data_IF_705280034872
#
_entry.id   IF_705280034872
#
_cell.length_a   1.000
_cell.length_b   1.000
_cell.length_c   1.000
_cell.angle_alpha   90.00
_cell.angle_beta   90.00
_cell.angle_gamma   90.00
#
_symmetry.space_group_name_H-M   'P 1'
#
loop_
_entity.id
_entity.type
_entity.pdbx_description
1 polymer ?
#
# COMPACT_ATOMS: atom_id res chain seq x y z
N UNK A 1 -24.16 31.80 3.53
CA UNK A 1 -24.09 30.40 2.87
C UNK A 1 -22.83 29.47 2.71
N UNK A 2 -22.90 28.40 3.58
CA UNK A 2 -21.38 27.72 3.03
C UNK A 2 -21.47 27.43 1.66
N UNK A 3 -20.17 27.32 0.98
CA UNK A 3 -20.05 26.79 -0.27
C UNK A 3 -19.72 25.01 -0.25
N UNK A 4 -20.29 24.04 0.06
CA UNK A 4 -19.58 22.95 0.04
C UNK A 4 -19.73 22.19 -1.24
N UNK A 5 -18.20 22.54 -1.78
CA UNK A 5 -17.50 22.02 -2.28
C UNK A 5 -17.48 20.69 -2.24
N UNK A 6 -17.29 19.73 -3.29
CA UNK A 6 -17.45 17.99 -2.41
C UNK A 6 -15.99 17.96 -1.94
N UNK A 7 -15.77 17.37 -0.85
CA UNK A 7 -14.32 17.13 -0.62
C UNK A 7 -13.89 16.17 -1.20
N UNK A 8 -12.60 16.52 -2.09
CA UNK A 8 -11.90 15.56 -2.55
C UNK A 8 -11.69 14.31 -2.10
N UNK A 9 -11.46 13.41 -3.25
CA UNK A 9 -11.56 11.66 -2.85
C UNK A 9 -10.54 11.41 -1.65
N UNK A 10 -11.70 11.23 -0.48
CA UNK A 10 -11.13 11.27 1.25
C UNK A 10 -10.27 10.98 1.31
N UNK A 11 -9.53 11.91 2.02
CA UNK A 11 -7.89 11.33 2.90
C UNK A 11 -8.08 10.37 3.90
N UNK A 12 -8.01 9.22 2.69
CA UNK A 12 -7.88 8.10 3.61
C UNK A 12 -6.52 8.34 4.39
N UNK A 13 -6.17 7.98 5.51
CA UNK A 13 -5.62 8.48 6.48
C UNK A 13 -4.55 7.05 6.51
N UNK A 14 -3.75 7.51 5.45
CA UNK A 14 -2.87 6.10 5.07
C UNK A 14 -1.85 6.02 5.68
N UNK A 15 -1.38 6.69 6.15
CA UNK A 15 -0.60 6.60 7.50
C UNK A 15 -0.54 6.28 8.37
N UNK A 16 -1.72 6.72 9.46
CA UNK A 16 -2.47 6.16 10.66
C UNK A 16 -2.85 4.37 10.23
N UNK A 17 -2.78 4.04 9.26
CA UNK A 17 -3.49 2.75 8.78
C UNK A 17 -2.55 2.10 7.86
N UNK A 18 -1.21 2.47 7.81
CA UNK A 18 0.40 1.99 7.75
C UNK A 18 0.94 1.74 9.05
N UNK A 19 0.82 2.99 9.89
CA UNK A 19 1.50 2.49 11.11
C UNK A 19 0.76 1.57 11.85
N UNK A 20 -0.37 1.27 11.66
CA UNK A 20 -1.15 0.36 12.14
C UNK A 20 -0.56 -1.33 11.49
N UNK A 21 -0.69 -1.31 10.68
CA UNK A 21 -0.14 -2.55 10.03
C UNK A 21 1.07 -2.71 10.30
N UNK A 22 2.31 -1.72 9.98
CA UNK A 22 3.60 -1.69 10.71
C UNK A 22 3.89 -2.78 12.00
N UNK A 23 2.69 -1.98 12.91
CA UNK A 23 2.65 -2.34 14.03
C UNK A 23 2.43 -3.61 14.07
N UNK A 24 1.15 -4.74 13.44
CA UNK A 24 1.37 -5.72 13.12
C UNK A 24 2.72 -6.57 12.66
N UNK A 25 3.06 -6.47 12.00
CA UNK A 25 4.28 -6.55 11.26
C UNK A 25 5.15 -6.68 12.72
N UNK A 26 5.79 -5.57 13.03
CA UNK A 26 6.72 -5.87 14.53
C UNK A 26 6.24 -6.49 15.57
N UNK A 27 4.99 -6.59 15.78
CA UNK A 27 4.93 -7.76 16.80
C UNK A 27 4.59 -9.42 16.32
N UNK A 28 4.92 -9.63 15.00
CA UNK A 28 5.00 -11.10 14.58
C UNK A 28 3.81 -11.34 13.93
N UNK A 29 2.40 -10.71 14.34
CA UNK A 29 1.24 -10.19 14.13
C UNK A 29 1.01 -10.62 12.71
N UNK A 30 1.71 -11.54 11.58
CA UNK A 30 1.83 -11.67 9.94
C UNK A 30 1.09 -11.59 9.25
N UNK A 31 0.02 -12.42 9.56
CA UNK A 31 -1.79 -12.75 8.82
C UNK A 31 -2.06 -11.30 9.23
N UNK A 32 -2.66 -11.07 10.19
CA UNK A 32 -3.01 -9.63 10.43
C UNK A 32 -2.32 -8.24 9.61
N UNK A 33 -0.75 -8.29 9.61
CA UNK A 33 -0.31 -7.62 8.85
C UNK A 33 -0.64 -7.92 7.62
N UNK A 34 -0.39 -8.70 6.74
CA UNK A 34 -1.04 -8.94 5.37
C UNK A 34 -2.04 -8.31 5.06
N UNK A 35 -3.40 -9.00 6.03
CA UNK A 35 -4.29 -8.10 5.69
C UNK A 35 -4.50 -6.93 5.54
N UNK A 36 -3.91 -6.24 6.55
CA UNK A 36 -3.74 -5.21 6.48
C UNK A 36 -3.27 -4.30 5.18
N UNK A 37 -1.90 -4.78 5.38
CA UNK A 37 -1.38 -4.48 3.53
C UNK A 37 -2.81 -4.18 2.56
N UNK A 38 -2.95 -5.37 2.53
CA UNK A 38 -3.68 -5.58 1.15
C UNK A 38 -4.95 -4.54 1.04
N UNK A 39 -5.66 -4.21 2.08
CA UNK A 39 -6.76 -3.47 2.09
C UNK A 39 -6.10 -1.94 1.80
N UNK A 40 -4.98 -1.57 2.76
CA UNK A 40 -4.27 -0.65 1.83
C UNK A 40 -4.11 0.02 0.84
N UNK A 41 -3.00 -1.15 0.16
CA UNK A 41 -3.06 -1.29 -1.14
C UNK A 41 -4.38 -1.55 -2.44
N UNK A 42 -5.53 -1.95 -1.93
CA UNK A 42 -6.61 -1.88 -2.71
C UNK A 42 -7.29 -0.19 -2.76
N UNK A 43 -6.64 0.54 -1.64
CA UNK A 43 -7.59 1.53 -1.12
C UNK A 43 -6.24 2.60 -2.69
N UNK A 44 -5.51 2.24 -2.48
CA UNK A 44 -4.03 2.64 -3.05
C UNK A 44 -4.24 2.83 -4.48
N UNK A 45 -4.83 1.45 -5.41
CA UNK A 45 -4.95 0.65 -6.35
C UNK A 45 -6.15 1.72 -6.93
N UNK A 46 -7.68 2.03 -6.05
CA UNK A 46 -8.29 2.56 -6.38
C UNK A 46 -8.33 4.76 -6.56
N UNK A 47 -7.56 4.85 -6.03
CA UNK A 47 -6.65 6.53 -5.57
C UNK A 47 -6.12 6.54 -7.35
N UNK A 48 -5.36 5.77 -7.29
CA UNK A 48 -4.41 5.42 -8.72
C UNK A 48 -5.37 5.68 -10.47
N UNK A 49 -6.36 4.63 -9.77
CA UNK A 49 -6.98 4.39 -11.22
C UNK A 49 -8.16 5.82 -10.79
N UNK A 50 -8.80 6.60 -9.99
CA UNK A 50 -9.54 7.84 -9.90
C UNK A 50 -8.54 9.20 -10.18
N UNK A 51 -7.22 9.33 -11.35
CA UNK A 51 -6.14 9.79 -11.58
C UNK A 51 -5.16 10.31 -10.31
N UNK A 52 -5.26 9.71 -9.56
CA UNK A 52 -4.23 10.01 -8.38
C UNK A 52 -2.81 9.95 -8.96
N UNK A 53 -2.12 11.42 -8.43
CA UNK A 53 -1.05 11.83 -9.00
C UNK A 53 0.49 10.87 -8.32
N UNK A 54 1.48 11.36 -9.27
CA UNK A 54 2.68 10.74 -9.06
C UNK A 54 3.13 10.51 -7.95
N UNK A 55 2.57 10.98 -6.37
CA UNK A 55 2.89 10.72 -5.00
C UNK A 55 1.97 9.05 -4.81
N UNK A 56 1.07 8.31 -5.32
CA UNK A 56 0.47 7.52 -5.25
C UNK A 56 1.23 5.92 -5.20
N UNK A 57 1.96 6.00 -6.36
CA UNK A 57 3.31 5.43 -6.84
C UNK A 57 4.26 4.84 -5.52
N UNK A 58 5.04 6.18 -5.19
CA UNK A 58 5.93 5.46 -4.15
C UNK A 58 5.65 5.07 -2.85
N UNK A 59 4.35 4.63 -2.38
CA UNK A 59 3.76 4.49 -1.62
C UNK A 59 2.74 3.67 -1.38
N UNK A 60 2.90 2.93 -2.81
CA UNK A 60 2.38 1.94 -3.36
C UNK A 60 3.87 0.92 -3.13
N UNK A 61 4.81 1.29 -3.81
CA UNK A 61 5.89 0.22 -3.55
C UNK A 61 6.52 -0.18 -2.16
N UNK A 62 6.15 1.08 -1.48
CA UNK A 62 6.98 0.60 -0.12
C UNK A 62 5.73 -0.61 0.49
N UNK A 63 4.34 -0.56 0.30
CA UNK A 63 3.82 -1.40 1.05
C UNK A 63 4.08 -2.97 0.17
N UNK A 64 4.35 -2.78 -0.66
CA UNK A 64 4.34 -3.70 -1.78
C UNK A 64 5.66 -4.86 -1.11
N UNK A 65 6.23 -3.56 -0.89
CA UNK A 65 8.12 -4.45 -0.13
C UNK A 65 7.56 -4.98 1.10
N UNK A 66 6.61 -4.00 2.21
CA UNK A 66 6.33 -4.74 3.38
C UNK A 66 5.77 -6.11 3.56
N UNK A 67 4.74 -5.67 2.66
CA UNK A 67 4.32 -7.13 2.68
C UNK A 67 5.12 -8.24 2.02
N UNK A 68 5.62 -8.47 0.81
CA UNK A 68 6.83 -9.48 0.54
C UNK A 68 7.42 -9.50 1.84
N UNK A 69 8.21 -8.87 2.71
CA UNK A 69 8.65 -9.39 3.55
C UNK A 69 7.79 -9.87 4.68
N UNK A 70 6.54 -9.55 4.68
CA UNK A 70 5.46 -10.25 5.41
C UNK A 70 5.14 -11.95 5.19
N UNK A 71 5.47 -11.91 4.37
CA UNK A 71 4.66 -13.16 3.56
C UNK A 71 6.46 -13.94 3.42
N UNK A 72 7.49 -13.28 3.19
CA UNK A 72 8.45 -14.33 3.41
C UNK A 72 9.14 -14.66 4.65
N UNK A 73 8.59 -14.22 5.93
CA UNK A 73 8.41 -14.28 7.31
C UNK A 73 7.17 -15.32 7.18
N UNK A 74 6.29 -15.63 6.97
CA UNK A 74 5.27 -16.60 7.05
C UNK A 74 5.89 -17.92 5.85
N UNK A 75 6.79 -18.00 5.31
CA UNK A 75 6.97 -18.57 4.61
C UNK A 75 6.58 -18.81 3.23
N UNK A 76 5.68 -18.04 2.86
CA UNK A 76 5.24 -17.55 1.64
C UNK A 76 5.80 -17.12 0.49
N UNK A 77 7.10 -18.22 0.14
CA UNK A 77 7.73 -17.57 -0.56
C UNK A 77 7.47 -17.02 -2.07
N UNK A 78 6.74 -17.89 -2.71
CA UNK A 78 6.54 -17.18 -4.00
C UNK A 78 5.47 -16.04 -3.64
N UNK A 79 4.76 -15.47 -2.88
CA UNK A 79 3.72 -14.65 -2.85
C UNK A 79 4.75 -13.27 -2.38
N UNK A 80 6.22 -13.58 -1.82
CA UNK A 80 6.77 -12.55 -1.77
C UNK A 80 7.43 -12.11 -2.93
N UNK A 81 7.77 -12.99 -3.89
CA UNK A 81 8.61 -12.46 -4.88
C UNK A 81 7.81 -11.60 -5.78
N UNK A 82 6.20 -12.23 -6.16
CA UNK A 82 5.53 -11.62 -6.69
C UNK A 82 4.93 -10.01 -6.22
N UNK A 83 5.17 -9.91 -4.80
CA UNK A 83 5.10 -8.88 -4.19
C UNK A 83 6.26 -7.67 -4.67
N UNK A 84 7.41 -8.54 -4.31
CA UNK A 84 8.49 -7.97 -4.60
C UNK A 84 8.91 -7.32 -6.30
N UNK A 85 8.92 -7.98 -6.90
CA UNK A 85 8.33 -7.47 -8.59
C UNK A 85 7.48 -6.93 -8.70
N UNK A 86 6.33 -6.83 -7.84
CA UNK A 86 5.42 -5.66 -8.05
C UNK A 86 6.11 -4.03 -7.46
N UNK A 87 6.20 -4.29 -6.15
CA UNK A 87 7.22 -3.07 -5.46
C UNK A 87 8.36 -2.64 -6.51
N UNK A 88 9.23 -2.91 -7.37
CA UNK A 88 10.46 -2.88 -8.35
C UNK A 88 9.55 -2.41 -9.18
N UNK A 89 8.54 -2.90 -9.96
CA UNK A 89 7.74 -2.41 -11.36
C UNK A 89 7.25 -0.66 -10.92
N UNK A 90 6.65 -0.86 -10.21
CA UNK A 90 6.11 0.34 -9.55
C UNK A 90 7.29 1.72 -9.25
N UNK A 91 8.58 1.35 -9.07
CA UNK A 91 9.21 1.95 -8.26
C UNK A 91 10.11 2.64 -9.92
N UNK A 92 10.25 1.43 -10.73
CA UNK A 92 10.91 1.52 -12.07
C UNK A 92 10.56 2.00 -13.30
N UNK A 93 8.85 1.62 -13.35
CA UNK A 93 8.48 1.93 -14.47
C UNK A 93 6.97 2.70 -14.23
N UNK A 94 6.30 2.86 -12.57
CA UNK A 94 5.96 4.42 -12.11
C UNK A 94 6.03 5.99 -12.26
N UNK A 95 7.44 6.08 -12.76
CA UNK A 95 7.80 7.43 -12.85
C UNK A 95 8.16 8.00 -14.20
N UNK A 96 7.62 6.94 -14.88
CA UNK A 96 7.96 7.07 -16.52
C UNK A 96 6.98 8.00 -17.86
N UNK A 97 5.63 8.51 -16.65
CA UNK A 97 4.31 9.02 -17.51
C UNK A 97 4.22 10.32 -16.72
#
# INVERSE_FOLDING_TARGET
MPDERPEGPAEVPLDSSLDTAIGYFNSGKLAEAEEAFKKILAFVEEAQKAGGGSGVAPLQANIYNILGLSLQMQGKLDEAAESFEKSIFINLYGFRT
#
